data_IF_236384392762
#
_entry.id   IF_236384392762
#
_cell.length_a   1.000
_cell.length_b   1.000
_cell.length_c   1.000
_cell.angle_alpha   90.00
_cell.angle_beta   90.00
_cell.angle_gamma   90.00
#
_symmetry.space_group_name_H-M   'P 1'
#
loop_
_entity.id
_entity.type
_entity.pdbx_description
1 polymer ?
#
# COMPACT_ATOMS: atom_id res chain seq x y z
N UNK A 1 -22.59 -16.96 5.37
CA UNK A 1 -21.59 -16.11 5.99
C UNK A 1 -21.95 -15.22 6.96
N UNK A 2 -22.16 -15.06 8.48
CA UNK A 2 -22.69 -14.76 9.36
C UNK A 2 -23.20 -13.40 9.63
N UNK A 3 -23.56 -12.84 7.88
CA UNK A 3 -23.93 -11.64 7.17
C UNK A 3 -25.55 -12.10 6.88
N UNK A 4 -26.18 -13.63 6.22
CA UNK A 4 -27.00 -14.39 5.85
C UNK A 4 -28.49 -14.45 6.79
N UNK A 5 -27.90 -14.38 8.18
CA UNK A 5 -28.59 -14.53 9.03
C UNK A 5 -29.70 -13.19 9.72
N UNK A 6 -29.20 -12.20 9.22
CA UNK A 6 -29.72 -11.39 9.85
C UNK A 6 -30.80 -10.29 9.04
N UNK A 7 -30.53 -11.02 7.28
CA UNK A 7 -31.28 -10.20 6.29
C UNK A 7 -32.53 -11.32 6.05
N UNK A 8 -32.17 -12.59 6.55
CA UNK A 8 -33.17 -13.60 6.46
C UNK A 8 -34.46 -13.73 7.69
N UNK A 9 -33.69 -12.93 8.76
CA UNK A 9 -35.05 -12.62 9.81
C UNK A 9 -35.72 -10.90 9.53
N UNK A 10 -35.51 -10.61 8.50
CA UNK A 10 -35.52 -8.96 8.49
C UNK A 10 -36.70 -8.87 7.39
N UNK A 11 -36.80 -9.89 6.52
CA UNK A 11 -37.87 -9.91 5.25
C UNK A 11 -38.89 -10.41 5.84
N UNK A 12 -39.31 -10.28 6.95
CA UNK A 12 -40.79 -11.06 7.31
C UNK A 12 -41.25 -9.40 8.15
N UNK A 13 -40.76 -8.58 7.72
CA UNK A 13 -41.84 -7.21 8.35
C UNK A 13 -41.48 -5.89 7.59
N UNK A 14 -41.89 -5.91 6.38
CA UNK A 14 -42.19 -4.63 5.12
C UNK A 14 -41.40 -3.41 5.34
N UNK A 15 -40.60 -3.64 6.35
CA UNK A 15 -39.81 -2.08 6.83
C UNK A 15 -38.23 -2.01 5.78
N UNK A 16 -38.02 -1.61 5.13
CA UNK A 16 -36.82 -1.19 4.06
C UNK A 16 -35.89 -0.84 5.39
N UNK A 17 -35.37 -1.60 5.80
CA UNK A 17 -34.40 -0.92 6.75
C UNK A 17 -32.88 -1.00 6.21
N UNK A 18 -33.10 0.15 5.92
CA UNK A 18 -31.05 1.04 5.12
C UNK A 18 -30.25 0.57 5.83
N UNK A 19 -29.45 -0.27 5.54
CA UNK A 19 -28.06 -0.73 6.61
C UNK A 19 -26.96 0.04 6.02
N UNK A 20 -27.00 0.38 7.38
CA UNK A 20 -25.80 1.29 7.35
C UNK A 20 -24.55 1.58 6.89
N UNK A 21 -23.69 2.61 6.42
CA UNK A 21 -22.48 2.28 5.44
C UNK A 21 -21.66 1.87 5.84
N UNK A 22 -21.33 1.66 6.84
CA UNK A 22 -19.97 0.90 8.07
C UNK A 22 -20.74 -0.62 7.35
N UNK A 23 -21.46 -0.76 7.43
CA UNK A 23 -21.96 -2.60 7.07
C UNK A 23 -21.54 -2.87 6.04
N UNK A 24 -21.96 -1.91 4.79
CA UNK A 24 -21.67 -2.14 3.30
C UNK A 24 -20.55 -1.97 3.21
N UNK A 25 -19.57 -0.99 3.70
CA UNK A 25 -17.96 -1.30 3.52
C UNK A 25 -17.45 -1.88 4.09
N UNK A 26 -17.97 -2.53 5.09
CA UNK A 26 -17.02 -4.17 5.54
C UNK A 26 -17.66 -5.24 4.42
N UNK A 27 -18.82 -5.15 4.23
CA UNK A 27 -19.65 -6.22 3.40
C UNK A 27 -18.59 -6.34 1.65
N UNK A 28 -18.16 -4.59 1.80
CA UNK A 28 -17.51 -4.96 0.37
C UNK A 28 -16.15 -5.05 0.16
N UNK A 29 -15.52 -4.75 1.18
CA UNK A 29 -14.06 -4.66 1.15
C UNK A 29 -13.87 -6.39 1.63
N UNK A 30 -14.84 -7.15 2.48
CA UNK A 30 -14.39 -8.43 2.89
C UNK A 30 -14.86 -9.37 1.29
N UNK A 31 -15.79 -8.94 0.42
CA UNK A 31 -15.70 -9.56 -1.02
C UNK A 31 -14.64 -9.49 -1.33
N UNK A 32 -13.87 -8.27 -1.49
CA UNK A 32 -12.87 -7.54 -1.90
C UNK A 32 -11.72 -8.57 -1.44
N UNK A 33 -11.86 -8.86 -0.47
CA UNK A 33 -10.45 -9.47 0.04
C UNK A 33 -10.56 -11.57 -0.52
N UNK A 34 -11.57 -11.81 -0.60
CA UNK A 34 -12.01 -12.99 -0.98
C UNK A 34 -11.51 -13.57 -2.04
N UNK A 35 -11.77 -12.19 -3.03
CA UNK A 35 -11.36 -11.93 -4.42
C UNK A 35 -9.97 -11.77 -4.79
N UNK A 36 -8.92 -11.38 -3.79
CA UNK A 36 -7.11 -11.37 -3.71
C UNK A 36 -6.79 -12.67 -2.83
N UNK A 37 -7.77 -12.85 -2.29
CA UNK A 37 -6.54 -13.73 -1.27
C UNK A 37 -6.13 -15.11 -1.69
N UNK A 38 -6.40 -15.68 -2.68
CA UNK A 38 -6.04 -16.95 -3.54
C UNK A 38 -4.34 -15.93 -3.89
N UNK A 39 -4.52 -14.77 -4.60
CA UNK A 39 -3.24 -14.36 -5.28
C UNK A 39 -2.66 -14.19 -3.98
N UNK A 40 -3.14 -13.87 -3.23
CA UNK A 40 -2.15 -13.41 -1.88
C UNK A 40 -1.35 -14.66 -1.62
N UNK A 41 -2.04 -15.75 -1.38
CA UNK A 41 -1.34 -16.92 -0.84
C UNK A 41 -0.54 -17.72 -1.89
N UNK A 42 -0.61 -17.44 -3.33
CA UNK A 42 0.79 -17.93 -4.29
C UNK A 42 1.88 -16.41 -3.97
N UNK A 43 1.43 -15.17 -3.86
CA UNK A 43 2.18 -14.21 -4.12
C UNK A 43 3.49 -14.07 -2.67
N UNK A 44 2.99 -14.53 -1.39
CA UNK A 44 3.40 -14.25 -0.46
C UNK A 44 3.84 -15.60 0.64
N UNK A 45 3.41 -16.79 -0.66
CA UNK A 45 4.25 -18.08 0.04
C UNK A 45 5.22 -18.24 -1.22
N UNK A 46 5.67 -19.67 -0.71
CA UNK A 46 6.77 -20.02 -1.65
C UNK A 46 6.67 -20.53 -2.91
N UNK A 47 5.20 -19.98 -3.57
CA UNK A 47 4.86 -20.54 -4.76
C UNK A 47 5.42 -19.22 -6.03
N UNK A 48 5.70 -18.24 -5.49
CA UNK A 48 5.45 -17.43 -5.95
C UNK A 48 6.28 -17.64 -7.48
N UNK A 49 7.90 -18.10 -7.31
CA UNK A 49 8.74 -18.11 -8.39
C UNK A 49 7.72 -18.99 -9.43
N UNK A 50 7.78 -20.44 -8.74
CA UNK A 50 7.09 -21.38 -9.79
C UNK A 50 5.92 -20.99 -10.61
N UNK A 51 5.09 -19.96 -9.40
CA UNK A 51 3.93 -19.59 -10.26
C UNK A 51 4.48 -18.36 -11.73
N UNK A 52 5.27 -17.86 -11.86
CA UNK A 52 5.66 -16.94 -12.78
C UNK A 52 5.97 -17.42 -13.51
N UNK A 53 6.47 -18.56 -13.30
CA UNK A 53 7.40 -19.21 -14.51
C UNK A 53 6.13 -20.08 -15.44
N UNK A 54 4.72 -20.24 -15.28
CA UNK A 54 3.83 -20.70 -15.65
C UNK A 54 3.01 -19.91 -17.16
N UNK A 55 3.05 -20.49 -17.91
CA UNK A 55 2.59 -19.50 -19.76
C UNK A 55 1.08 -19.13 -19.12
N UNK A 56 0.48 -19.43 -18.03
CA UNK A 56 -0.63 -19.01 -18.30
C UNK A 56 -0.65 -17.84 -16.73
N UNK A 57 0.51 -17.71 -15.82
CA UNK A 57 0.24 -16.74 -14.73
C UNK A 57 -0.53 -15.34 -15.22
N UNK A 58 -0.36 -15.16 -16.81
CA UNK A 58 -0.26 -13.79 -16.64
C UNK A 58 -2.33 -13.60 -16.62
N UNK A 59 -2.74 -15.22 -17.33
CA UNK A 59 -4.04 -15.04 -17.87
C UNK A 59 -4.70 -15.45 -16.37
N UNK A 60 -4.02 -16.07 -15.67
CA UNK A 60 -4.61 -16.22 -14.39
C UNK A 60 -5.04 -14.75 -13.26
N UNK A 61 -3.83 -13.96 -13.20
CA UNK A 61 -4.02 -12.86 -12.72
C UNK A 61 -5.22 -11.80 -13.55
N UNK A 62 -4.73 -12.04 -14.73
CA UNK A 62 -6.05 -11.21 -15.68
C UNK A 62 -7.23 -11.44 -15.30
N UNK A 63 -7.77 -12.67 -15.41
CA UNK A 63 -8.98 -13.27 -14.44
C UNK A 63 -9.52 -12.44 -12.93
N UNK A 64 -8.37 -12.94 -12.14
CA UNK A 64 -8.75 -11.96 -10.80
C UNK A 64 -9.03 -10.69 -10.87
N UNK A 65 -7.85 -10.11 -12.11
CA UNK A 65 -8.46 -8.37 -12.17
C UNK A 65 -9.73 -8.03 -12.82
N UNK A 66 -10.25 -8.86 -13.60
CA UNK A 66 -11.81 -9.01 -13.80
C UNK A 66 -12.60 -8.53 -12.88
N UNK A 67 -12.36 -9.78 -12.18
CA UNK A 67 -13.26 -9.69 -11.19
C UNK A 67 -13.43 -8.97 -10.27
N UNK A 68 -12.24 -7.75 -9.70
CA UNK A 68 -12.08 -6.48 -9.35
C UNK A 68 -13.06 -5.72 -10.02
N UNK A 69 -12.33 -5.75 -11.49
CA UNK A 69 -13.44 -4.66 -11.89
C UNK A 69 -15.05 -4.62 -11.91
N UNK A 70 -15.44 -6.29 -11.52
CA UNK A 70 -16.75 -6.39 -11.54
C UNK A 70 -17.19 -5.93 -9.77
N UNK A 71 -16.37 -6.21 -8.66
CA UNK A 71 -16.21 -6.03 -7.76
C UNK A 71 -16.65 -4.37 -8.25
N UNK A 72 -15.80 -3.73 -8.55
CA UNK A 72 -15.63 -2.20 -8.41
C UNK A 72 -17.36 -1.64 -9.13
N UNK A 73 -17.37 -2.67 -10.34
CA UNK A 73 -18.86 -1.75 -11.16
C UNK A 73 -20.37 -2.32 -9.79
N UNK A 74 -19.83 -3.25 -9.51
CA UNK A 74 -21.28 -3.58 -8.37
C UNK A 74 -21.26 -3.06 -7.81
N UNK A 75 -20.33 -1.79 -6.88
CA UNK A 75 -20.71 -1.48 -5.95
C UNK A 75 -21.90 -0.43 -6.04
N UNK A 76 -22.90 -0.15 -4.54
CA UNK A 76 -23.77 0.39 -4.38
C UNK A 76 -23.36 1.99 -4.49
N UNK A 77 -24.28 2.77 -5.12
CA UNK A 77 -23.63 4.41 -5.60
C UNK A 77 -23.12 4.57 -4.41
N UNK A 78 -23.46 4.94 -3.03
CA UNK A 78 -23.41 5.32 -1.60
C UNK A 78 -21.73 4.95 -1.75
N UNK A 79 -21.19 3.90 -2.27
CA UNK A 79 -20.02 3.67 -1.42
C UNK A 79 -18.68 4.41 -3.33
N UNK A 80 -19.46 4.74 -4.04
CA UNK A 80 -18.94 5.43 -4.83
C UNK A 80 -18.02 6.49 -4.63
N UNK A 81 -16.51 6.88 -4.72
CA UNK A 81 -16.27 8.27 -4.44
C UNK A 81 -16.68 9.03 -4.91
N UNK A 82 -17.01 10.00 -3.40
CA UNK A 82 -17.75 11.28 -3.97
C UNK A 82 -17.54 12.23 -3.06
N UNK A 83 -17.04 13.58 -3.35
CA UNK A 83 -17.23 14.37 -1.96
C UNK A 83 -18.15 14.58 -0.70
N UNK A 84 -17.64 14.19 0.44
CA UNK A 84 -18.14 13.86 1.19
C UNK A 84 -18.52 12.59 2.18
N UNK A 85 -17.69 11.75 0.87
CA UNK A 85 -17.45 10.12 1.41
C UNK A 85 -17.23 9.79 2.69
N UNK A 86 -17.72 9.24 3.44
CA UNK A 86 -16.86 8.92 4.85
C UNK A 86 -15.63 8.34 4.25
N UNK A 87 -14.45 8.50 5.35
CA UNK A 87 -12.72 8.08 5.41
C UNK A 87 -13.15 6.49 5.06
N UNK A 88 -13.87 5.51 5.66
CA UNK A 88 -14.16 4.06 5.30
C UNK A 88 -14.16 4.21 3.58
N UNK A 89 -14.60 5.13 2.95
CA UNK A 89 -15.09 4.61 1.57
C UNK A 89 -13.51 5.09 0.74
N UNK A 90 -13.05 6.17 1.19
CA UNK A 90 -12.00 6.48 0.78
C UNK A 90 -10.71 4.97 1.25
N UNK A 91 -10.81 4.69 2.43
CA UNK A 91 -10.14 3.39 2.91
C UNK A 91 -10.13 2.13 1.84
N UNK A 92 -11.53 2.24 1.66
CA UNK A 92 -11.74 1.06 0.40
C UNK A 92 -11.02 0.93 -0.58
N UNK A 93 -11.48 1.88 -1.24
CA UNK A 93 -10.49 2.29 -2.87
C UNK A 93 -8.89 2.07 -2.38
N UNK A 94 -8.60 2.72 -1.46
CA UNK A 94 -7.26 2.50 -1.27
C UNK A 94 -6.49 0.96 -1.55
N UNK A 95 -7.63 0.09 -0.58
CA UNK A 95 -7.25 -1.02 -0.56
C UNK A 95 -7.41 -1.59 -1.84
N UNK A 96 -8.48 -1.32 -2.57
CA UNK A 96 -8.97 -1.72 -4.28
C UNK A 96 -7.33 -1.46 -4.73
N UNK A 97 -7.07 -0.29 -5.00
CA UNK A 97 -5.78 -0.19 -5.84
C UNK A 97 -4.33 -1.17 -5.41
N UNK A 98 -4.33 -0.82 -4.16
CA UNK A 98 -3.18 -1.72 -3.84
C UNK A 98 -3.11 -3.10 -4.22
N UNK A 99 -4.14 -3.59 -4.29
CA UNK A 99 -4.08 -5.44 -4.82
C UNK A 99 -4.42 -5.10 -6.22
N UNK A 100 -4.66 -4.16 -6.80
CA UNK A 100 -4.68 -4.34 -8.26
C UNK A 100 -3.30 -4.43 -8.45
N UNK A 101 -2.13 -2.67 -7.90
CA UNK A 101 -0.97 -3.01 -7.89
C UNK A 101 -0.38 -4.31 -7.29
N UNK A 102 -0.55 -4.85 -7.10
CA UNK A 102 0.33 -6.09 -6.10
C UNK A 102 -0.28 -7.21 -6.89
N UNK A 103 -1.12 -7.40 -7.95
CA UNK A 103 -1.68 -8.71 -8.60
C UNK A 103 -0.34 -8.26 -9.94
N UNK A 104 -0.19 -6.65 -9.87
CA UNK A 104 0.88 -6.99 -11.63
C UNK A 104 2.42 -6.55 -11.49
N UNK A 105 2.67 -6.44 -10.12
CA UNK A 105 3.76 -5.81 -9.73
C UNK A 105 4.97 -7.23 -10.10
N UNK A 106 4.80 -8.39 -9.82
CA UNK A 106 5.51 -9.37 -10.74
C UNK A 106 6.03 -8.94 -11.76
N UNK A 107 5.13 -8.75 -12.31
CA UNK A 107 5.24 -8.49 -14.05
C UNK A 107 6.14 -7.85 -14.47
N UNK A 108 6.26 -6.50 -13.51
CA UNK A 108 6.90 -5.18 -14.01
C UNK A 108 8.37 -5.83 -14.69
N UNK A 109 8.71 -6.95 -13.78
CA UNK A 109 10.43 -7.16 -13.53
C UNK A 109 10.78 -7.62 -15.03
N UNK A 110 9.90 -8.16 -15.68
CA UNK A 110 10.30 -8.50 -17.15
C UNK A 110 9.78 -7.88 -17.76
N UNK A 111 10.38 -7.35 -19.26
CA UNK A 111 10.22 -6.17 -19.70
C UNK A 111 8.75 -7.01 -20.97
N UNK A 112 9.16 -8.64 -21.13
CA UNK A 112 8.44 -8.76 -22.57
C UNK A 112 6.79 -9.15 -21.50
N UNK A 113 7.15 -8.96 -19.96
CA UNK A 113 5.47 -9.95 -19.58
C UNK A 113 5.19 -8.02 -19.15
N UNK A 114 5.95 -7.46 -19.18
CA UNK A 114 5.05 -6.09 -18.42
C UNK A 114 4.68 -5.33 -19.60
N UNK A 115 4.84 -5.54 -20.85
CA UNK A 115 4.21 -5.11 -22.24
C UNK A 115 3.23 -6.36 -22.96
N UNK A 116 3.09 -6.91 -22.02
CA UNK A 116 1.85 -8.57 -22.80
C UNK A 116 1.07 -7.70 -22.91
N UNK A 117 0.09 -7.73 -23.45
CA UNK A 117 -1.17 -7.17 -23.79
C UNK A 117 -2.36 -8.40 -23.32
N UNK A 118 -3.13 -7.80 -22.13
CA UNK A 118 -3.98 -8.61 -21.59
C UNK A 118 -4.95 -8.98 -22.77
N UNK A 119 -5.42 -10.60 -22.60
CA UNK A 119 -6.20 -11.26 -23.62
C UNK A 119 -7.67 -10.68 -24.08
N UNK A 120 -8.46 -10.83 -22.56
CA UNK A 120 -9.72 -10.18 -22.38
C UNK A 120 -10.26 -8.37 -22.42
N UNK A 121 -8.76 -7.69 -22.44
CA UNK A 121 -9.13 -6.47 -22.47
C UNK A 121 -9.00 -6.17 -24.21
N UNK A 122 -10.47 -5.13 -24.58
CA UNK A 122 -10.51 -4.67 -25.66
C UNK A 122 -9.20 -3.45 -26.58
N UNK A 123 -8.43 -2.99 -25.04
CA UNK A 123 -7.91 -1.60 -25.17
C UNK A 123 -6.11 -1.94 -25.44
N UNK A 124 -6.04 -1.16 -26.42
CA UNK A 124 -4.64 -1.45 -27.68
C UNK A 124 -3.54 -1.21 -26.59
N UNK A 125 -3.81 -0.79 -25.39
CA UNK A 125 -2.36 -0.70 -24.54
C UNK A 125 -2.79 -1.25 -22.94
N UNK A 126 -3.71 -2.04 -23.23
CA UNK A 126 -4.37 -2.77 -21.59
C UNK A 126 -3.02 -4.02 -21.58
N UNK A 127 -2.45 -3.35 -21.01
CA UNK A 127 -1.00 -4.49 -20.50
C UNK A 127 -0.83 -4.04 -18.63
N UNK A 128 -0.18 -4.82 -18.40
CA UNK A 128 0.29 -5.27 -17.14
C UNK A 128 1.07 -3.34 -16.63
N UNK A 129 1.98 -3.51 -17.01
CA UNK A 129 2.73 -2.38 -16.93
C UNK A 129 1.51 -0.79 -16.80
N UNK A 130 0.49 -0.97 -17.45
CA UNK A 130 -0.35 0.24 -17.88
C UNK A 130 -1.27 -0.10 -16.95
N UNK A 131 -1.69 -1.02 -16.66
CA UNK A 131 -2.74 -1.20 -15.25
C UNK A 131 -1.97 -0.89 -13.81
N UNK A 132 -1.15 -1.32 -13.75
CA UNK A 132 -0.47 -0.82 -12.38
C UNK A 132 -0.20 0.81 -12.47
N UNK A 133 0.27 1.36 -13.81
CA UNK A 133 0.75 2.68 -13.54
C UNK A 133 -0.80 3.23 -13.11
N UNK A 134 -1.92 3.04 -13.70
CA UNK A 134 -3.18 4.12 -13.98
C UNK A 134 -3.73 3.61 -12.07
N UNK A 135 -3.65 2.41 -12.03
CA UNK A 135 -3.89 2.51 -10.15
C UNK A 135 -2.88 3.14 -9.71
N UNK A 136 -1.73 3.00 -9.68
CA UNK A 136 -0.90 4.28 -8.81
C UNK A 136 -0.99 5.43 -8.93
N UNK A 137 -1.26 6.09 -9.86
CA UNK A 137 -2.21 7.26 -10.42
C UNK A 137 -2.98 7.86 -9.34
N UNK A 138 -4.39 6.77 -9.69
CA UNK A 138 -5.38 6.61 -9.22
C UNK A 138 -5.22 6.92 -7.27
N UNK A 139 -4.37 6.22 -6.85
CA UNK A 139 -3.40 6.13 -5.51
C UNK A 139 -3.34 7.27 -4.84
N UNK A 140 -2.33 8.16 -6.20
CA UNK A 140 -2.03 9.44 -5.57
C UNK A 140 -2.87 9.98 -5.02
N UNK A 141 -3.95 10.11 -6.20
CA UNK A 141 -5.17 11.13 -5.63
C UNK A 141 -5.59 10.79 -4.61
N UNK A 142 -6.03 9.70 -4.31
CA UNK A 142 -6.32 9.08 -3.08
C UNK A 142 -5.68 9.71 -1.95
N UNK A 143 -4.64 9.64 -2.49
CA UNK A 143 -3.76 9.84 -1.00
C UNK A 143 -4.36 11.65 -0.79
N UNK A 144 -3.76 12.95 -2.27
CA UNK A 144 -3.97 13.64 -1.87
C UNK A 144 -5.00 14.11 -1.30
N UNK A 145 -6.06 13.77 -2.13
CA UNK A 145 -7.99 13.96 -1.48
C UNK A 145 -7.89 13.57 0.25
N UNK A 146 -7.57 12.26 0.53
CA UNK A 146 -7.61 12.03 1.76
C UNK A 146 -6.82 13.02 2.58
N UNK A 147 -5.74 13.37 2.43
CA UNK A 147 -4.99 14.51 3.53
C UNK A 147 -5.85 15.82 3.61
N UNK A 148 -6.59 15.81 2.14
CA UNK A 148 -7.25 17.23 2.53
C UNK A 148 -8.33 17.06 3.25
N UNK A 149 -9.03 15.84 2.94
CA UNK A 149 -10.38 16.12 3.50
C UNK A 149 -10.21 15.18 5.04
N UNK A 150 -9.52 14.79 4.95
CA UNK A 150 -9.64 14.67 6.74
C UNK A 150 -8.26 14.73 7.46
N UNK A 151 -8.50 15.38 8.48
CA UNK A 151 -7.88 16.10 9.70
C UNK A 151 -7.71 14.96 11.00
N UNK A 152 -8.19 14.50 11.57
CA UNK A 152 -8.03 13.24 12.39
C UNK A 152 -7.94 12.32 12.16
N UNK A 153 -8.68 11.41 11.20
CA UNK A 153 -8.84 10.27 10.54
C UNK A 153 -7.78 10.15 9.83
N UNK A 154 -6.85 10.74 9.22
CA UNK A 154 -5.72 10.71 8.39
C UNK A 154 -4.62 10.00 9.41
N UNK A 155 -5.23 10.26 10.78
CA UNK A 155 -3.63 9.43 11.62
C UNK A 155 -4.29 7.90 11.82
N UNK A 156 -5.79 7.58 10.82
CA UNK A 156 -6.04 6.18 10.66
C UNK A 156 -4.59 5.30 10.54
N UNK A 157 -4.15 3.76 11.26
CA UNK A 157 -3.62 3.29 10.92
C UNK A 157 -3.42 2.23 9.68
N UNK A 158 -4.91 2.68 9.17
CA UNK A 158 -5.08 1.87 7.67
C UNK A 158 -4.90 2.65 6.59
N UNK A 159 -4.48 3.54 7.03
CA UNK A 159 -4.26 4.73 5.91
C UNK A 159 -2.53 4.45 5.54
N UNK A 160 -1.98 3.85 6.16
CA UNK A 160 -0.53 3.81 5.66
C UNK A 160 -0.55 3.15 4.75
N UNK A 161 -1.32 2.11 4.31
CA UNK A 161 -1.27 1.10 3.05
C UNK A 161 -0.84 2.09 1.97
N UNK A 162 -1.80 3.19 1.57
CA UNK A 162 -1.96 4.10 0.60
C UNK A 162 -0.27 4.65 0.28
N UNK A 163 -0.04 5.15 1.45
CA UNK A 163 1.33 5.97 1.82
C UNK A 163 2.42 4.87 1.41
N UNK A 164 2.82 3.79 2.02
CA UNK A 164 3.17 2.84 1.60
C UNK A 164 3.54 2.57 0.10
N UNK A 165 2.55 2.20 -0.70
CA UNK A 165 2.31 1.63 -2.41
C UNK A 165 2.76 2.75 -3.03
N UNK A 166 2.35 4.31 -2.35
CA UNK A 166 2.92 5.58 -3.42
C UNK A 166 4.09 5.81 -3.14
N UNK A 167 4.87 5.77 -2.05
CA UNK A 167 6.45 5.59 -1.55
C UNK A 167 6.80 4.75 -2.72
N UNK A 168 6.62 3.60 -2.58
CA UNK A 168 7.19 2.15 -3.49
C UNK A 168 7.41 3.10 -4.95
N UNK A 169 6.35 3.49 -5.48
CA UNK A 169 6.25 3.23 -6.69
C UNK A 169 7.16 4.62 -7.35
N UNK A 170 6.87 5.50 -6.54
CA UNK A 170 7.39 6.96 -6.61
C UNK A 170 9.11 6.46 -6.49
N UNK A 171 9.77 5.80 -5.49
CA UNK A 171 10.51 5.41 -5.28
C UNK A 171 11.48 4.51 -6.12
N UNK A 172 10.90 4.46 -7.05
CA UNK A 172 11.72 3.68 -8.14
C UNK A 172 12.64 4.00 -8.89
N UNK A 173 13.43 3.10 -9.53
CA UNK A 173 14.83 3.98 -10.26
C UNK A 173 14.42 4.37 -12.06
N UNK A 174 13.30 3.74 -12.23
CA UNK A 174 12.47 3.87 -13.48
C UNK A 174 11.95 5.19 -13.36
N UNK A 175 11.72 5.66 -12.61
CA UNK A 175 10.48 6.82 -12.43
C UNK A 175 10.95 8.26 -12.75
N UNK A 176 10.50 9.12 -13.72
CA UNK A 176 11.09 9.62 -14.73
C UNK A 176 10.58 11.49 -14.34
N UNK A 177 10.05 11.39 -13.61
CA UNK A 177 9.63 13.56 -12.90
C UNK A 177 9.84 13.15 -11.65
N UNK A 178 11.05 14.08 -11.46
CA UNK A 178 11.66 14.08 -10.20
C UNK A 178 11.06 14.98 -9.15
N UNK A 179 10.22 16.46 -9.66
CA UNK A 179 9.63 16.92 -8.73
C UNK A 179 8.67 16.48 -8.46
N UNK A 180 7.59 15.92 -8.96
CA UNK A 180 6.83 14.88 -8.60
C UNK A 180 7.11 13.62 -7.59
N UNK A 181 8.55 13.04 -8.01
CA UNK A 181 8.89 12.15 -7.47
C UNK A 181 8.64 12.68 -5.66
N UNK A 182 9.59 13.89 -6.00
CA UNK A 182 10.22 14.74 -4.56
C UNK A 182 8.59 14.77 -3.71
N UNK A 183 7.83 15.00 -4.30
CA UNK A 183 6.95 15.97 -3.46
C UNK A 183 6.10 14.64 -2.75
N UNK A 184 5.64 13.05 -3.98
CA UNK A 184 5.27 12.50 -2.84
C UNK A 184 6.49 11.73 -1.83
N UNK A 185 7.52 11.69 -1.85
CA UNK A 185 8.45 10.92 -1.37
C UNK A 185 8.10 11.73 0.14
N UNK A 186 8.37 13.37 -0.36
CA UNK A 186 8.40 13.84 1.22
C UNK A 186 6.71 13.91 1.87
N UNK A 187 5.43 13.87 0.65
CA UNK A 187 4.46 13.77 1.41
C UNK A 187 4.66 12.46 2.48
N UNK A 188 4.56 11.45 1.62
CA UNK A 188 4.48 10.26 2.39
C UNK A 188 5.52 9.76 3.99
N UNK A 189 6.68 10.77 3.73
CA UNK A 189 7.79 11.02 4.73
C UNK A 189 6.74 11.73 6.11
N UNK A 190 6.51 12.71 5.68
CA UNK A 190 5.62 13.64 6.81
C UNK A 190 4.65 12.75 7.02
N UNK A 191 3.76 11.70 6.38
CA UNK A 191 2.29 10.84 6.84
C UNK A 191 2.58 10.03 7.60
N UNK A 192 3.91 9.49 7.75
CA UNK A 192 4.54 8.31 8.97
C UNK A 192 5.08 8.76 9.89
N UNK A 193 5.74 10.33 9.43
CA UNK A 193 6.03 11.02 10.98
C UNK A 193 5.25 11.32 11.71
N UNK A 194 3.83 11.98 11.62
CA UNK A 194 2.79 12.10 12.24
C UNK A 194 2.30 10.78 12.88
N UNK A 195 2.27 9.68 11.82
CA UNK A 195 1.98 8.48 12.52
C UNK A 195 2.64 8.08 13.34
N UNK A 196 3.69 8.18 13.34
CA UNK A 196 4.99 7.46 14.32
C UNK A 196 4.53 8.48 16.15
N UNK A 197 4.42 9.53 15.13
CA UNK A 197 3.97 10.46 16.99
C UNK A 197 2.89 9.44 17.66
N UNK A 198 2.02 8.86 16.82
CA UNK A 198 0.76 7.87 17.73
C UNK A 198 1.24 6.30 17.90
N UNK A 199 2.08 6.27 17.00
CA UNK A 199 2.47 4.75 17.29
C UNK A 199 4.16 4.14 16.97
N UNK A 200 4.14 3.71 17.22
CA UNK A 200 5.82 3.47 17.51
C UNK A 200 6.11 2.62 16.27
N UNK A 201 5.47 1.53 15.31
CA UNK A 201 5.70 1.11 14.87
C UNK A 201 5.64 1.82 13.32
N UNK A 202 5.39 3.13 13.22
CA UNK A 202 5.99 3.40 12.00
C UNK A 202 6.99 4.16 12.22
N UNK A 203 8.01 4.15 13.47
CA UNK A 203 9.23 4.66 13.08
C UNK A 203 10.27 3.71 12.20
N UNK A 204 9.80 2.39 12.29
CA UNK A 204 10.34 1.22 11.48
C UNK A 204 9.81 1.67 9.93
N UNK A 205 8.69 1.69 9.70
CA UNK A 205 8.29 2.35 8.87
C UNK A 205 8.73 2.89 7.86
N UNK A 206 9.03 4.23 8.60
CA UNK A 206 9.79 5.54 8.04
C UNK A 206 11.12 5.36 7.47
N UNK A 207 11.73 4.66 8.27
CA UNK A 207 13.02 4.57 8.02
C UNK A 207 13.26 3.50 6.92
N UNK A 208 12.71 2.38 6.68
CA UNK A 208 12.51 1.41 6.20
C UNK A 208 12.13 2.56 4.61
N UNK A 209 11.19 3.54 4.71
CA UNK A 209 11.06 4.08 3.05
C UNK A 209 12.39 5.36 3.10
N UNK A 210 12.88 5.71 4.04
CA UNK A 210 13.93 6.71 3.98
C UNK A 210 14.89 6.05 3.46
N UNK A 211 15.55 4.75 3.77
CA UNK A 211 16.78 4.07 3.31
C UNK A 211 16.35 3.84 1.65
N UNK A 212 15.08 3.79 1.98
CA UNK A 212 14.73 3.54 -0.08
C UNK A 212 15.49 4.51 -1.00
N UNK A 213 14.75 5.50 0.02
CA UNK A 213 14.83 6.65 -0.73
C UNK A 213 15.98 7.22 -0.86
N UNK A 214 17.17 7.37 0.03
CA UNK A 214 18.84 7.10 0.27
C UNK A 214 18.94 6.21 -1.41
N UNK A 215 18.67 5.15 -1.32
CA UNK A 215 19.40 4.29 -2.16
C UNK A 215 19.27 4.65 -3.53
N UNK A 216 17.95 5.59 -3.73
CA UNK A 216 17.76 5.50 -5.23
C UNK A 216 17.96 6.95 -5.24
N UNK A 217 18.34 7.69 -4.38
CA UNK A 217 19.12 8.89 -4.29
C UNK A 217 17.77 10.23 -4.47
N UNK A 218 16.73 9.74 -4.01
CA UNK A 218 15.35 10.24 -4.37
C UNK A 218 15.29 11.17 -3.31
N UNK A 219 16.14 11.21 -2.58
CA UNK A 219 15.88 12.54 -1.27
C UNK A 219 16.90 13.32 -0.83
N UNK A 220 17.07 14.36 -0.73
CA UNK A 220 18.02 15.68 -0.50
C UNK A 220 18.90 15.14 1.09
N UNK A 221 20.00 15.51 1.42
CA UNK A 221 20.81 14.98 2.49
C UNK A 221 20.03 15.48 3.92
N UNK A 222 19.59 16.95 3.24
CA UNK A 222 19.22 17.65 4.58
C UNK A 222 17.84 17.16 5.45
N UNK A 223 17.39 16.68 4.33
CA UNK A 223 16.09 16.06 4.35
C UNK A 223 15.96 14.73 5.10
N UNK A 224 16.98 14.06 4.84
CA UNK A 224 17.76 12.63 5.70
C UNK A 224 17.54 13.46 7.12
N UNK A 225 18.84 14.22 7.65
CA UNK A 225 19.18 14.64 8.49
C UNK A 225 17.91 15.20 9.32
N UNK A 226 17.25 15.81 9.06
CA UNK A 226 15.78 16.23 9.31
C UNK A 226 14.92 14.79 9.98
N UNK A 227 14.76 14.07 8.91
CA UNK A 227 13.90 13.29 9.91
C UNK A 227 14.20 12.16 10.41
N UNK A 228 15.66 12.11 10.87
CA UNK A 228 16.61 11.32 11.62
C UNK A 228 16.42 12.12 13.03
N UNK A 229 16.93 13.32 12.82
CA UNK A 229 16.15 13.95 14.10
C UNK A 229 15.32 14.28 14.64
N UNK A 230 14.12 14.11 13.93
CA UNK A 230 12.46 13.86 14.06
C UNK A 230 12.56 12.59 15.00
N UNK A 231 12.84 11.67 14.31
CA UNK A 231 12.41 10.36 14.82
C UNK A 231 13.68 10.33 15.90
N UNK A 232 14.33 10.93 16.18
CA UNK A 232 15.05 10.64 17.48
C UNK A 232 14.11 11.30 18.42
N UNK A 233 13.70 11.98 18.32
CA UNK A 233 13.02 12.79 19.14
C UNK A 233 11.67 12.52 19.83
N UNK A 234 11.28 12.15 18.96
CA UNK A 234 10.04 11.01 19.15
C UNK A 234 10.15 9.74 19.72
N UNK A 235 11.22 9.28 19.41
CA UNK A 235 11.14 7.78 20.23
C UNK A 235 12.10 8.14 21.85
N UNK A 236 12.49 9.05 22.03
CA UNK A 236 13.28 9.44 23.07
C UNK A 236 11.79 9.63 23.87
N UNK A 237 10.33 10.08 23.43
CA UNK A 237 9.52 10.33 23.96
C UNK A 237 8.57 8.68 24.48
N UNK A 238 8.86 7.73 23.99
CA UNK A 238 8.23 6.52 23.56
C UNK A 238 9.10 5.38 24.92
N UNK A 239 10.42 5.82 25.18
CA UNK A 239 11.54 4.81 26.24
C UNK A 239 10.77 4.91 27.34
N UNK A 240 9.43 4.58 27.44
CA UNK A 240 8.91 4.52 29.07
C UNK A 240 7.53 3.53 28.62
N UNK A 241 7.79 2.46 27.62
CA UNK A 241 6.78 1.30 27.24
C UNK A 241 7.63 0.20 26.27
N UNK A 242 8.05 -0.97 26.75
CA UNK A 242 8.28 -2.79 26.46
C UNK A 242 8.08 -2.98 24.72
N UNK A 243 9.40 -3.57 24.35
CA UNK A 243 10.48 -4.03 23.68
C UNK A 243 9.54 -5.56 22.65
N UNK A 244 8.39 -5.34 23.22
CA UNK A 244 7.78 -6.97 22.09
C UNK A 244 6.83 -6.28 21.20
N UNK A 245 6.17 -4.88 20.98
CA UNK A 245 5.71 -4.87 19.99
C UNK A 245 6.82 -3.99 18.70
N UNK A 246 7.77 -4.03 18.84
CA UNK A 246 8.77 -3.38 17.97
C UNK A 246 8.79 -4.78 16.87
N UNK A 247 9.14 -6.26 17.05
CA UNK A 247 9.83 -7.56 16.71
C UNK A 247 8.36 -7.68 15.77
N UNK A 248 7.24 -7.78 16.10
CA UNK A 248 6.36 -8.31 14.66
C UNK A 248 6.20 -7.52 13.87
N UNK A 249 6.12 -6.36 14.00
CA UNK A 249 5.80 -4.88 13.08
C UNK A 249 6.98 -5.31 11.89
N UNK A 250 8.46 -5.45 12.85
CA UNK A 250 9.26 -5.34 11.89
C UNK A 250 9.32 -6.49 10.93
N UNK A 251 8.15 -7.20 10.99
CA UNK A 251 8.23 -8.03 9.50
C UNK A 251 7.33 -7.56 8.54
N UNK A 252 6.78 -6.04 8.94
CA UNK A 252 5.94 -5.84 7.59
C UNK A 252 6.57 -5.31 6.27
N UNK A 253 5.86 -5.49 5.21
CA UNK A 253 6.71 -5.39 4.29
C UNK A 253 6.95 -3.61 3.57
N UNK A 254 7.57 -3.61 3.45
CA UNK A 254 8.23 -1.66 3.38
C UNK A 254 8.68 -1.81 2.03
N UNK A 255 9.70 -2.32 1.77
CA UNK A 255 9.92 -2.51 0.26
C UNK A 255 9.06 -3.45 -0.56
N UNK A 256 7.92 -3.07 -1.35
CA UNK A 256 7.23 -3.88 -1.95
C UNK A 256 7.88 -4.41 -3.15
N UNK A 257 8.89 -3.92 -3.84
CA UNK A 257 9.48 -4.32 -5.26
C UNK A 257 10.52 -5.26 -4.59
N UNK A 258 11.48 -5.10 -3.63
CA UNK A 258 12.25 -6.17 -3.22
C UNK A 258 11.28 -7.05 -2.75
N UNK A 259 10.35 -7.38 -1.92
CA UNK A 259 9.31 -8.13 -1.41
C UNK A 259 9.40 -9.62 -2.45
N UNK A 260 8.82 -8.86 -3.56
CA UNK A 260 8.66 -10.12 -4.88
C UNK A 260 10.34 -10.83 -4.96
N UNK A 261 11.62 -10.45 -4.79
CA UNK A 261 12.35 -11.49 -4.85
C UNK A 261 12.74 -11.94 -3.36
N UNK A 262 12.99 -10.97 -1.98
CA UNK A 262 13.84 -11.19 -0.84
C UNK A 262 12.33 -10.67 0.06
N UNK A 263 12.11 -11.30 0.52
CA UNK A 263 10.71 -10.89 0.94
C UNK A 263 11.42 -10.62 2.46
N UNK A 264 12.47 -11.05 2.99
CA UNK A 264 13.09 -11.00 4.35
C UNK A 264 14.03 -9.92 4.28
N UNK A 265 14.58 -9.34 3.30
CA UNK A 265 15.20 -8.36 3.07
C UNK A 265 14.24 -6.72 2.85
N UNK A 266 12.97 -6.99 2.75
CA UNK A 266 12.28 -6.11 2.34
C UNK A 266 11.50 -5.56 3.82
N UNK A 267 11.94 -6.40 4.47
CA UNK A 267 10.79 -5.90 5.82
C UNK A 267 11.52 -4.69 6.41
N UNK A 268 10.22 -4.24 7.13
CA UNK A 268 11.23 -3.09 7.49
C UNK A 268 11.50 -2.80 8.55
N UNK A 269 11.97 -3.63 10.15
CA UNK A 269 12.85 -4.09 10.71
C UNK A 269 14.27 -4.06 10.09
N UNK A 270 14.24 -4.97 8.89
CA UNK A 270 15.80 -4.96 8.43
C UNK A 270 16.07 -3.47 7.43
N UNK A 271 15.17 -3.27 6.70
CA UNK A 271 15.42 -1.54 6.41
C UNK A 271 16.05 -0.70 7.60
N UNK A 272 14.92 -0.82 8.61
CA UNK A 272 15.21 0.13 9.42
C UNK A 272 16.11 0.34 10.56
N UNK A 273 16.84 -1.09 10.43
CA UNK A 273 18.04 -1.32 11.07
C UNK A 273 19.81 -0.90 9.86
N UNK A 274 19.14 -0.50 8.77
CA UNK A 274 20.17 -0.35 7.58
C UNK A 274 20.32 0.97 7.87
N UNK A 275 18.91 1.62 7.84
CA UNK A 275 19.13 2.94 7.92
C UNK A 275 20.04 3.38 8.92
N UNK A 276 19.80 2.88 10.66
CA UNK A 276 20.27 3.36 11.37
C UNK A 276 22.04 3.21 11.39
N UNK A 277 22.38 1.87 10.62
CA UNK A 277 23.87 1.87 10.38
C UNK A 277 24.51 2.77 9.90
N UNK A 278 23.84 3.32 8.60
CA UNK A 278 24.22 4.23 7.60
C UNK A 278 24.72 5.48 8.43
N UNK A 279 24.11 5.92 9.63
CA UNK A 279 24.05 7.18 10.66
C UNK A 279 25.69 6.62 11.16
N UNK A 280 25.97 5.76 11.65
CA UNK A 280 26.91 5.40 12.35
C UNK A 280 28.41 5.38 11.46
N UNK A 281 28.08 5.51 10.84
CA UNK A 281 29.35 5.66 9.59
C UNK A 281 29.80 6.81 9.05
N UNK A 282 28.77 7.73 9.06
CA UNK A 282 28.65 9.43 8.85
C UNK A 282 29.55 10.21 9.92
N UNK A 283 29.49 9.76 11.17
CA UNK A 283 30.10 10.22 12.22
C UNK A 283 31.14 9.80 12.42
N UNK A 284 31.84 8.53 12.04
CA UNK A 284 32.95 8.01 12.05
C UNK A 284 34.01 8.99 10.90
N UNK A 285 33.94 9.50 9.74
CA UNK A 285 34.60 10.01 8.84
C UNK A 285 34.96 11.12 8.87
N UNK A 286 33.94 12.05 9.76
CA UNK A 286 33.88 13.56 9.89
C UNK A 286 34.73 13.94 11.40
N UNK A 287 35.63 13.27 12.38
CA UNK A 287 36.90 13.18 13.20
C UNK A 287 38.35 13.02 12.34
#
# INVERSE_FOLDING_TARGET
MPGDIEITLAGQEGVAISIPEDIEVFSAMCKLWTIFAPVARVYYGSDLEAFMNQTTALEYVEGTYRQLLAWADGLPLRLVRQPGSSHAVYLMHVFFHAIITDLFRPFLRSPDLSSAPLKTFAADRANPQAVYHVSIRQMKRLLLSYRLEFQLEALSVLWQTGVIYVANATIRADYHNKDEMQFFVNLCVAGLEELFMLYKVFGAITKGIMRMAIRQGSIEQTQVRRVRRRLKEIEQRFMADDTSTDEMMARWMVDLDLAVTNSVEAQGGRLAKEFDRMSELTHDEGE
#
